data_IF_222787073563
#
_entry.id   IF_222787073563
#
_cell.length_a   1.000
_cell.length_b   1.000
_cell.length_c   1.000
_cell.angle_alpha   90.00
_cell.angle_beta   90.00
_cell.angle_gamma   90.00
#
_symmetry.space_group_name_H-M   'P 1'
#
loop_
_entity.id
_entity.type
_entity.pdbx_description
1 polymer ?
#
# COMPACT_ATOMS: atom_id res chain seq x y z
N UNK A 1 -2.11 -3.20 15.83
CA UNK A 1 -1.97 -2.94 14.83
C UNK A 1 -0.94 -2.64 14.35
N UNK A 2 0.69 -3.25 14.01
CA UNK A 2 1.72 -2.44 14.08
C UNK A 2 1.83 -2.51 12.08
N UNK A 3 1.66 -1.91 11.87
CA UNK A 3 2.67 -1.43 10.01
C UNK A 3 3.73 -1.31 10.11
N UNK A 4 4.57 -2.06 9.18
CA UNK A 4 6.05 -1.64 9.38
C UNK A 4 6.39 0.06 9.18
N UNK A 5 6.98 0.38 10.08
CA UNK A 5 7.91 1.59 9.69
C UNK A 5 8.23 2.32 8.43
N UNK A 6 8.62 1.63 7.30
CA UNK A 6 8.99 1.37 6.31
C UNK A 6 7.76 1.70 5.02
N UNK A 7 6.55 1.32 5.23
CA UNK A 7 5.78 1.34 4.63
C UNK A 7 4.80 2.49 5.13
N UNK A 8 5.32 2.97 5.94
CA UNK A 8 4.01 4.04 6.86
C UNK A 8 4.98 5.53 6.02
N UNK A 9 6.33 5.49 5.88
CA UNK A 9 6.80 6.62 5.40
C UNK A 9 6.84 6.65 4.03
N UNK A 10 6.31 5.70 3.33
CA UNK A 10 6.09 6.06 1.75
C UNK A 10 4.57 5.54 1.36
N UNK A 11 3.84 5.55 2.94
CA UNK A 11 2.00 5.79 2.55
C UNK A 11 2.20 7.56 2.69
N UNK A 12 2.51 8.14 3.70
CA UNK A 12 2.50 9.35 4.65
C UNK A 12 3.13 10.50 3.15
N UNK A 13 4.06 9.32 2.36
CA UNK A 13 4.62 10.51 1.38
C UNK A 13 5.95 11.28 1.91
N UNK A 14 6.52 10.87 3.30
CA UNK A 14 7.64 11.64 4.09
C UNK A 14 8.68 10.80 4.18
N UNK A 15 9.87 11.19 3.61
CA UNK A 15 11.14 10.68 4.20
C UNK A 15 11.49 10.63 5.71
N UNK A 16 12.48 9.16 5.95
CA UNK A 16 12.63 8.59 7.12
C UNK A 16 13.04 10.46 8.06
N UNK A 17 12.76 10.30 8.89
CA UNK A 17 13.54 11.62 9.90
C UNK A 17 14.95 11.42 9.59
N UNK A 18 15.76 10.51 9.94
CA UNK A 18 17.50 10.34 10.01
C UNK A 18 17.83 11.27 8.54
N UNK A 19 16.61 10.82 7.06
CA UNK A 19 17.21 11.54 5.63
C UNK A 19 16.82 12.93 5.83
N UNK A 20 15.71 13.04 6.63
CA UNK A 20 15.68 14.69 6.70
C UNK A 20 16.60 15.51 7.31
N UNK A 21 17.14 14.96 8.72
CA UNK A 21 18.04 15.39 9.42
C UNK A 21 19.38 15.65 8.58
N UNK A 22 19.84 14.21 8.13
CA UNK A 22 21.01 14.30 7.02
C UNK A 22 20.54 15.80 5.99
N UNK A 23 19.80 15.37 5.44
CA UNK A 23 19.41 17.09 4.39
C UNK A 23 19.70 18.70 4.86
N UNK A 24 18.83 18.43 6.27
CA UNK A 24 19.02 19.97 6.87
C UNK A 24 20.36 19.93 6.73
N UNK A 25 21.54 19.03 7.53
CA UNK A 25 23.17 18.68 8.04
C UNK A 25 23.82 19.42 6.84
N UNK A 26 23.40 18.65 5.84
CA UNK A 26 24.45 19.25 4.26
C UNK A 26 23.65 20.69 3.86
N UNK A 27 22.72 21.12 4.20
CA UNK A 27 22.10 22.59 3.83
C UNK A 27 23.00 23.14 4.70
N UNK A 28 23.44 23.00 6.05
CA UNK A 28 23.74 23.92 7.08
C UNK A 28 24.67 24.56 6.53
N UNK A 29 25.02 26.25 6.73
CA UNK A 29 25.58 27.52 5.97
C UNK A 29 25.52 27.37 4.49
N UNK A 30 25.07 26.85 4.00
CA UNK A 30 24.91 27.33 2.38
C UNK A 30 23.05 28.06 1.88
N UNK A 31 23.65 29.11 1.62
CA UNK A 31 22.12 30.03 1.03
C UNK A 31 22.61 30.13 -0.84
N UNK A 32 21.82 28.87 -0.79
CA UNK A 32 21.63 29.09 -2.75
C UNK A 32 20.18 28.42 -2.67
N UNK A 33 19.08 28.65 -3.47
CA UNK A 33 17.77 27.83 -4.11
C UNK A 33 18.37 26.80 -4.60
N UNK A 34 19.11 26.44 -5.45
CA UNK A 34 19.53 25.62 -6.29
C UNK A 34 19.92 24.48 -5.93
N UNK A 35 20.50 24.74 -4.04
CA UNK A 35 21.18 23.83 -3.11
C UNK A 35 19.98 22.98 -2.67
N UNK A 36 19.28 23.46 -2.65
CA UNK A 36 18.14 23.06 -1.81
C UNK A 36 17.28 21.85 -2.74
N UNK A 37 17.15 22.04 -3.93
CA UNK A 37 16.74 20.76 -5.07
C UNK A 37 17.32 19.72 -5.24
N UNK A 38 18.47 20.11 -5.15
CA UNK A 38 19.67 19.04 -5.00
C UNK A 38 19.79 18.10 -4.26
N UNK A 39 19.32 18.85 -3.22
CA UNK A 39 20.01 17.88 -1.79
C UNK A 39 18.54 17.11 -1.55
N UNK A 40 17.13 17.58 -1.90
CA UNK A 40 16.12 17.12 -1.95
C UNK A 40 16.08 15.93 -3.03
N UNK A 41 16.69 16.05 -4.31
CA UNK A 41 16.99 14.93 -4.97
C UNK A 41 17.93 13.68 -4.16
N UNK A 42 18.77 14.05 -3.28
CA UNK A 42 19.41 12.94 -3.02
C UNK A 42 18.98 12.79 -2.00
N UNK A 43 18.10 13.39 -1.24
CA UNK A 43 17.41 12.82 -0.18
C UNK A 43 16.75 11.31 -0.39
N UNK A 44 15.85 11.83 -1.45
CA UNK A 44 14.70 11.08 -2.09
C UNK A 44 15.25 10.07 -2.97
N UNK A 45 16.55 9.87 -3.78
CA UNK A 45 17.34 8.84 -3.95
C UNK A 45 17.77 7.65 -3.24
N UNK A 46 18.28 8.33 -2.42
CA UNK A 46 18.89 7.69 -0.61
C UNK A 46 17.45 6.52 -0.30
N UNK A 47 16.64 7.58 -0.14
CA UNK A 47 15.18 7.06 0.24
C UNK A 47 14.69 5.91 -0.28
N UNK A 48 14.91 6.01 -2.11
CA UNK A 48 14.66 5.03 -3.24
C UNK A 48 14.97 3.68 -2.95
N UNK A 49 16.02 4.29 -2.77
CA UNK A 49 17.60 2.87 -2.74
C UNK A 49 17.16 2.26 -1.56
N UNK A 50 16.93 2.95 -0.40
CA UNK A 50 16.89 2.02 1.13
C UNK A 50 15.55 0.71 0.79
N UNK A 51 14.70 1.77 0.31
CA UNK A 51 12.98 1.02 0.05
C UNK A 51 13.36 -0.35 -1.23
N UNK A 52 14.01 0.05 -2.07
CA UNK A 52 14.36 -1.12 -2.76
C UNK A 52 15.19 -2.76 -2.23
N UNK A 53 16.01 -2.03 -1.32
CA UNK A 53 16.64 -3.18 -0.22
C UNK A 53 16.32 -3.39 0.38
N UNK A 54 14.91 -3.08 0.86
CA UNK A 54 14.34 -3.39 2.53
C UNK A 54 13.72 -4.77 2.60
N UNK A 55 13.77 -5.41 2.95
CA UNK A 55 13.43 -7.30 3.28
C UNK A 55 11.86 -7.09 3.78
N UNK A 56 11.35 -5.95 4.56
CA UNK A 56 10.09 -5.42 5.61
C UNK A 56 8.94 -4.52 4.24
N UNK A 57 7.88 -4.68 4.26
CA UNK A 57 7.66 -4.50 3.92
C UNK A 57 7.00 -4.48 2.12
N UNK A 58 7.31 -5.36 1.67
CA UNK A 58 7.52 -6.31 0.66
C UNK A 58 6.20 -5.97 -0.54
N UNK A 59 5.37 -6.58 0.78
CA UNK A 59 3.80 -6.00 -0.57
C UNK A 59 3.27 -4.76 -0.67
N UNK A 60 3.59 -3.80 -0.05
CA UNK A 60 3.50 -2.09 0.10
C UNK A 60 5.09 -1.96 -1.14
N UNK A 61 5.72 -2.61 -1.23
CA UNK A 61 6.61 -2.18 -2.23
C UNK A 61 6.21 -2.62 -3.60
N UNK A 62 6.08 -3.88 -3.87
CA UNK A 62 5.66 -4.20 -5.39
C UNK A 62 4.50 -3.41 -5.36
N UNK A 63 3.43 -2.66 -4.95
CA UNK A 63 2.08 -1.62 -5.07
C UNK A 63 2.85 -0.65 -5.17
N UNK A 64 4.41 0.01 -4.62
CA UNK A 64 4.55 1.18 -4.90
C UNK A 64 6.14 1.24 -4.69
N UNK A 65 6.36 0.87 -6.18
CA UNK A 65 7.89 0.75 -6.27
C UNK A 65 8.55 2.08 -6.38
N UNK A 66 7.96 2.94 -6.95
CA UNK A 66 8.67 3.86 -7.27
C UNK A 66 8.37 5.41 -6.09
N UNK A 67 9.03 5.53 -4.89
CA UNK A 67 8.57 6.44 -4.25
C UNK A 67 8.42 8.06 -4.97
N UNK A 68 9.09 8.69 -6.13
CA UNK A 68 9.07 9.54 -6.32
C UNK A 68 7.73 10.28 -7.41
N UNK A 69 7.33 9.06 -7.76
CA UNK A 69 6.07 8.89 -8.58
C UNK A 69 5.38 8.75 -7.62
N UNK A 70 4.91 8.03 -6.40
CA UNK A 70 4.06 8.18 -5.38
C UNK A 70 3.80 9.50 -5.03
N UNK A 71 5.03 10.37 -4.31
CA UNK A 71 4.67 11.20 -3.63
C UNK A 71 3.94 12.80 -4.37
N UNK A 72 4.40 12.71 -5.85
CA UNK A 72 4.01 13.62 -6.81
C UNK A 72 2.60 13.24 -7.39
N UNK A 73 2.08 12.12 -6.97
CA UNK A 73 0.43 12.09 -7.20
C UNK A 73 -0.55 13.66 -7.20
N UNK A 74 -1.19 13.63 -8.07
CA UNK A 74 -2.04 15.13 -8.03
C UNK A 74 -3.22 14.81 -7.12
N UNK A 75 -3.57 13.48 -6.59
CA UNK A 75 -5.24 13.17 -6.75
C UNK A 75 -5.03 11.95 -5.15
N UNK A 76 -6.17 11.49 -4.75
CA UNK A 76 -5.99 10.63 -4.37
C UNK A 76 -5.48 10.85 -2.77
N UNK A 77 -6.60 10.76 -1.76
CA UNK A 77 -6.24 10.67 -0.47
C UNK A 77 -6.36 9.56 -0.05
N UNK A 78 -5.54 8.72 1.70
CA UNK A 78 -5.84 7.46 1.57
C UNK A 78 -6.87 7.18 2.46
N UNK A 79 -7.59 6.52 2.74
CA UNK A 79 -8.51 6.22 4.02
C UNK A 79 -8.29 4.23 4.20
N UNK A 80 -9.16 4.52 5.57
CA UNK A 80 -8.47 3.33 6.03
C UNK A 80 -8.55 1.74 5.27
N UNK A 81 -9.27 1.78 4.61
CA UNK A 81 -9.56 0.34 3.80
C UNK A 81 -8.42 0.29 2.54
N UNK A 82 -8.39 1.86 2.10
CA UNK A 82 -6.97 1.61 0.73
C UNK A 82 -5.68 1.53 1.87
N UNK A 83 -5.39 2.28 3.01
CA UNK A 83 -4.14 1.26 3.77
C UNK A 83 -4.48 -0.11 3.88
N UNK A 84 -5.45 -0.46 4.28
CA UNK A 84 -5.30 -2.05 4.32
C UNK A 84 -4.74 -3.05 3.26
N UNK A 85 -5.66 -2.32 1.79
CA UNK A 85 -4.99 -2.53 0.72
C UNK A 85 -3.43 -2.56 0.31
N UNK A 86 -2.99 -1.11 0.56
CA UNK A 86 -2.06 -0.71 0.49
C UNK A 86 -0.86 -1.54 1.21
N UNK A 87 -1.25 -2.19 2.52
CA UNK A 87 -0.35 -2.21 3.38
C UNK A 87 -0.29 -4.04 3.91
N UNK A 88 -1.11 -4.44 3.14
CA UNK A 88 -1.48 -5.74 3.47
C UNK A 88 -2.08 -6.20 4.90
N UNK A 89 -2.05 -5.28 5.68
CA UNK A 89 -2.55 -4.85 7.00
C UNK A 89 -3.42 -5.10 7.53
N UNK A 90 -4.63 -5.65 8.16
CA UNK A 90 -5.79 -5.90 8.12
C UNK A 90 -6.50 -6.94 8.52
N UNK A 91 -7.98 -7.16 8.43
CA UNK A 91 -8.88 -8.18 8.59
C UNK A 91 -8.50 -9.85 7.90
N UNK A 92 -7.07 -10.09 7.62
CA UNK A 92 -6.83 -11.32 6.94
C UNK A 92 -6.62 -11.90 8.06
N UNK A 93 -6.88 -13.31 7.44
CA UNK A 93 -5.98 -14.26 8.67
C UNK A 93 -5.01 -14.48 8.75
N UNK A 94 -4.12 -14.13 8.01
CA UNK A 94 -2.74 -14.13 7.93
C UNK A 94 -2.23 -13.15 8.74
N UNK A 95 -2.69 -11.85 8.82
CA UNK A 95 -2.35 -11.07 9.58
C UNK A 95 -3.17 -11.04 11.31
N UNK A 96 -4.03 -11.92 10.98
CA UNK A 96 -4.64 -12.24 12.62
C UNK A 96 -3.84 -13.34 13.16
N UNK A 97 -3.59 -14.64 12.54
CA UNK A 97 -2.60 -15.46 12.93
C UNK A 97 -1.46 -15.31 13.82
N UNK A 98 -0.79 -14.05 14.08
CA UNK A 98 0.29 -13.39 14.11
C UNK A 98 -0.28 -12.80 15.71
N UNK A 99 -1.36 -12.52 16.21
CA UNK A 99 -2.24 -12.46 17.26
C UNK A 99 -3.03 -13.69 17.84
N UNK A 100 -3.30 -14.74 16.96
CA UNK A 100 -3.69 -16.20 17.89
C UNK A 100 -3.08 -17.40 17.12
N UNK A 101 -2.33 -18.03 17.71
CA UNK A 101 -1.56 -19.08 17.21
C UNK A 101 -2.89 -20.16 16.95
N UNK A 102 -3.92 -20.23 17.41
CA UNK A 102 -4.81 -21.02 17.38
C UNK A 102 -5.32 -21.10 15.72
N UNK A 103 -5.81 -19.85 15.49
CA UNK A 103 -6.55 -19.75 13.85
C UNK A 103 -5.98 -20.14 13.10
N UNK A 104 -6.39 -20.23 11.90
CA UNK A 104 -6.09 -20.73 10.49
C UNK A 104 -6.06 -19.78 9.66
N UNK A 105 -4.47 -19.44 8.90
CA UNK A 105 -4.32 -18.56 8.59
C UNK A 105 -5.21 -18.84 6.69
N UNK A 106 -5.44 -20.06 6.31
CA UNK A 106 -6.29 -20.49 5.16
C UNK A 106 -7.62 -19.74 4.87
N UNK A 107 -7.72 -19.39 3.48
CA UNK A 107 -8.92 -18.66 3.41
C UNK A 107 -9.94 -19.69 3.07
N UNK A 108 -11.06 -19.57 3.80
CA UNK A 108 -11.80 -20.10 3.87
C UNK A 108 -12.34 -20.80 2.40
N UNK A 109 -12.12 -20.20 1.66
CA UNK A 109 -13.11 -20.67 0.12
C UNK A 109 -12.34 -21.13 -0.88
N UNK A 110 -10.69 -20.97 -0.47
CA UNK A 110 -9.27 -21.75 -1.04
C UNK A 110 -8.48 -22.37 -0.09
N UNK A 111 -9.07 -23.36 0.22
CA UNK A 111 -8.34 -24.47 1.33
C UNK A 111 -6.67 -24.30 1.58
N UNK A 112 -6.30 -24.34 -0.28
CA UNK A 112 -5.01 -24.06 -0.49
C UNK A 112 -3.82 -22.61 -0.48
N UNK A 113 -4.93 -21.73 -0.09
CA UNK A 113 -4.38 -20.18 -0.02
C UNK A 113 -3.96 -20.05 1.03
N UNK A 114 -2.99 -19.04 1.50
CA UNK A 114 -3.16 -17.83 2.77
C UNK A 114 -3.73 -16.99 2.48
N UNK A 115 -4.82 -16.68 2.94
CA UNK A 115 -5.71 -15.28 2.89
C UNK A 115 -5.01 -14.04 3.56
N UNK A 116 -4.36 -13.45 2.77
CA UNK A 116 -3.20 -12.29 2.48
C UNK A 116 -3.95 -11.52 1.77
N UNK A 117 -3.41 -10.03 2.07
CA UNK A 117 -3.90 -9.23 0.95
C UNK A 117 -3.69 -9.55 -0.50
N UNK A 118 -2.52 -9.85 -0.94
CA UNK A 118 -2.47 -10.55 -2.32
C UNK A 118 -3.93 -11.63 -2.88
N UNK A 119 -3.94 -12.77 -2.13
CA UNK A 119 -5.01 -13.15 -2.51
C UNK A 119 -6.16 -12.71 -2.60
N UNK A 120 -6.78 -12.01 -1.08
CA UNK A 120 -8.03 -10.76 -1.05
C UNK A 120 -8.24 -10.30 -2.13
N UNK A 121 -7.74 -9.26 -2.78
CA UNK A 121 -7.72 -8.37 -3.71
C UNK A 121 -7.63 -8.75 -4.74
N UNK A 122 -6.97 -9.50 -5.45
CA UNK A 122 -6.44 -10.27 -6.80
C UNK A 122 -6.62 -11.76 -7.09
N UNK A 123 -6.97 -12.53 -6.22
CA UNK A 123 -7.10 -13.83 -6.58
C UNK A 123 -8.39 -14.46 -5.72
N UNK A 124 -9.16 -14.20 -5.03
CA UNK A 124 -9.83 -15.06 -3.94
C UNK A 124 -11.79 -14.81 -4.97
N UNK A 125 -11.58 -15.63 -5.43
CA UNK A 125 -13.80 -16.29 -5.70
C UNK A 125 -14.39 -15.52 -4.94
N UNK A 126 -14.15 -15.26 -3.54
CA UNK A 126 -15.37 -14.87 -2.50
C UNK A 126 -15.15 -13.37 -3.59
N UNK A 127 -14.42 -12.72 -3.71
CA UNK A 127 -14.41 -11.28 -4.25
C UNK A 127 -14.96 -11.12 -5.71
N UNK A 128 -14.77 -12.15 -6.24
CA UNK A 128 -14.95 -11.93 -8.03
C UNK A 128 -15.73 -10.97 -8.61
N UNK A 129 -17.36 -11.11 -7.89
CA UNK A 129 -17.81 -9.90 -7.94
C UNK A 129 -17.60 -8.51 -8.08
N UNK A 130 -16.85 -8.14 -7.27
CA UNK A 130 -16.00 -6.86 -6.73
C UNK A 130 -15.13 -6.87 -7.63
N UNK A 131 -14.06 -7.41 -7.80
CA UNK A 131 -13.41 -7.36 -9.07
C UNK A 131 -13.75 -7.46 -10.55
N UNK A 132 -14.87 -7.81 -10.93
CA UNK A 132 -15.23 -7.88 -12.27
C UNK A 132 -15.96 -6.55 -12.34
N UNK A 133 -16.51 -5.99 -11.16
CA UNK A 133 -17.12 -4.49 -11.86
C UNK A 133 -16.00 -3.97 -11.34
N UNK A 134 -14.87 -3.92 -10.78
CA UNK A 134 -13.84 -2.77 -10.51
C UNK A 134 -13.09 -2.83 -12.01
N UNK A 135 -12.68 -4.28 -12.79
CA UNK A 135 -12.31 -4.21 -13.87
C UNK A 135 -12.53 -3.91 -15.21
N UNK A 136 -14.03 -3.91 -15.20
CA UNK A 136 -15.29 -2.88 -16.07
C UNK A 136 -14.94 -1.84 -15.79
N UNK A 137 -15.08 -0.93 -14.71
CA UNK A 137 -14.79 0.64 -14.58
C UNK A 137 -13.68 0.99 -14.90
N UNK A 138 -12.80 0.41 -14.92
CA UNK A 138 -10.76 0.58 -14.89
C UNK A 138 -10.97 0.75 -16.46
N UNK A 139 -11.98 -0.37 -17.17
CA UNK A 139 -11.35 -0.83 -18.62
C UNK A 139 -10.03 -1.37 -18.82
N UNK A 140 -9.71 -2.37 -17.51
CA UNK A 140 -8.58 -2.94 -17.48
C UNK A 140 -8.10 -4.01 -16.43
N UNK A 141 -7.72 -4.81 -16.55
CA UNK A 141 -7.28 -6.12 -14.99
C UNK A 141 -6.36 -5.51 -14.57
N UNK A 142 -6.90 -5.25 -13.07
CA UNK A 142 -5.99 -4.65 -12.31
C UNK A 142 -5.23 -6.01 -11.31
N UNK A 143 -4.00 -5.79 -11.84
CA UNK A 143 -2.69 -6.88 -11.25
C UNK A 143 -1.67 -5.72 -10.13
N UNK A 144 -1.58 -6.22 -9.37
CA UNK A 144 -0.39 -5.78 -8.17
C UNK A 144 0.51 -4.73 -8.70
N UNK A 145 1.01 -5.08 -9.98
CA UNK A 145 2.68 -4.93 -10.71
C UNK A 145 1.41 -2.85 -11.07
N UNK A 146 0.56 -2.73 -11.29
CA UNK A 146 -0.49 -1.65 -12.18
C UNK A 146 -1.08 -1.39 -11.45
N UNK A 147 -1.07 -1.44 -10.03
CA UNK A 147 -2.53 -1.01 -9.35
C UNK A 147 -2.32 0.58 -8.98
N UNK A 148 -1.08 0.86 -8.66
CA UNK A 148 -0.84 2.45 -8.62
C UNK A 148 -1.25 3.26 -9.93
N UNK A 149 -0.15 2.80 -10.58
CA UNK A 149 -0.57 3.35 -12.29
C UNK A 149 -2.44 3.41 -12.41
N UNK A 150 -2.92 2.80 -12.13
CA UNK A 150 -4.05 2.73 -12.57
C UNK A 150 -4.85 3.41 -11.66
N UNK A 151 -4.40 3.80 -10.52
CA UNK A 151 -5.43 4.60 -9.41
C UNK A 151 -4.79 6.24 -9.70
N UNK A 152 -3.47 6.39 -10.53
CA UNK A 152 -2.57 7.98 -11.15
C UNK A 152 -3.33 8.24 -11.89
N UNK A 153 -4.15 7.33 -13.12
CA UNK A 153 -4.19 7.93 -14.08
C UNK A 153 -5.48 8.63 -13.99
N UNK A 154 -6.62 8.78 -13.12
CA UNK A 154 -7.50 9.98 -13.45
C UNK A 154 -7.43 9.57 -11.71
N UNK A 155 -8.82 11.07 -11.36
CA UNK A 155 -9.43 11.00 -10.01
C UNK A 155 -10.34 10.18 -9.34
N UNK A 156 -10.82 9.70 -11.21
CA UNK A 156 -12.38 8.29 -10.92
C UNK A 156 -12.02 7.15 -10.49
N UNK A 157 -10.28 6.80 -11.23
CA UNK A 157 -9.69 5.10 -11.20
C UNK A 157 -9.07 5.63 -9.85
N UNK A 158 -9.30 6.32 -9.23
CA UNK A 158 -8.89 6.45 -7.42
C UNK A 158 -9.87 5.75 -6.57
N UNK A 159 -10.91 6.97 -6.72
CA UNK A 159 -12.12 6.58 -6.53
C UNK A 159 -12.86 5.16 -6.41
N UNK A 160 -12.59 4.77 -7.70
CA UNK A 160 -13.52 2.89 -7.92
C UNK A 160 -12.31 2.26 -7.45
N UNK A 161 -10.93 2.36 -7.50
CA UNK A 161 -10.04 1.31 -6.39
C UNK A 161 -10.43 1.68 -5.13
N UNK A 162 -10.50 2.50 -4.50
CA UNK A 162 -11.07 3.01 -3.25
C UNK A 162 -12.81 2.14 -2.61
N UNK A 163 -13.63 2.16 -3.27
CA UNK A 163 -14.68 1.65 -3.29
C UNK A 163 -14.85 0.33 -3.61
N UNK A 164 -13.70 -0.59 -4.24
CA UNK A 164 -14.15 -1.69 -4.47
C UNK A 164 -12.98 -2.16 -2.97
N UNK A 165 -11.39 -1.34 -2.37
CA UNK A 165 -10.67 -1.69 -1.41
C UNK A 165 -12.06 -1.60 0.10
N UNK A 166 -13.06 -0.17 -0.33
CA UNK A 166 -14.21 -0.78 1.20
C UNK A 166 -15.28 -1.55 0.99
N UNK A 167 -15.48 -2.18 -0.17
CA UNK A 167 -16.34 -3.09 -0.19
C UNK A 167 -15.68 -4.88 0.21
N UNK A 168 -14.46 -5.18 -0.04
CA UNK A 168 -14.00 -6.61 -0.11
C UNK A 168 -13.59 -5.80 1.54
N UNK A 169 -12.83 -4.85 2.23
CA UNK A 169 -12.54 -4.99 3.55
C UNK A 169 -13.77 -4.95 4.90
N UNK A 170 -14.81 -4.17 4.23
CA UNK A 170 -15.92 -4.51 5.18
C UNK A 170 -16.23 -5.78 5.14
N UNK A 171 -16.83 -6.44 4.00
CA UNK A 171 -17.03 -7.91 4.29
C UNK A 171 -16.25 -8.77 5.01
N UNK A 172 -14.64 -8.66 4.81
CA UNK A 172 -14.37 -9.59 5.39
C UNK A 172 -14.02 -9.11 7.23
N UNK A 173 -14.37 -7.75 7.41
CA UNK A 173 -14.30 -7.51 8.72
C UNK A 173 -15.80 -8.02 9.30
N UNK A 174 -16.83 -8.10 8.62
CA UNK A 174 -17.85 -8.48 9.07
C UNK A 174 -17.84 -10.32 9.33
N UNK A 175 -17.38 -10.61 8.19
CA UNK A 175 -17.24 -12.15 9.18
C UNK A 175 -16.55 -12.23 9.44
N UNK A 176 -15.28 -11.92 10.01
CA UNK A 176 -14.84 -11.87 11.23
C UNK A 176 -14.97 -11.60 12.16
N UNK A 177 -16.16 -10.78 12.31
CA UNK A 177 -16.61 -10.38 13.59
C UNK A 177 -17.64 -11.66 14.04
N UNK A 178 -18.35 -12.07 12.61
CA UNK A 178 -19.27 -13.33 12.88
C UNK A 178 -18.26 -14.56 13.15
N UNK A 179 -17.32 -14.86 13.92
CA UNK A 179 -16.17 -16.22 14.08
C UNK A 179 -16.00 -15.88 15.33
N UNK A 180 -16.45 -14.36 15.97
CA UNK A 180 -15.67 -14.44 17.28
C UNK A 180 -17.21 -14.36 18.25
#
# INVERSE_FOLDING_TARGET
MHVSYEATYVLVGIPPLVLLADERARLYGRRQEDAEDEERLATLSKWQEAWDRSTKARWTHRLIPNIRVWIKRRHGKLNYHLTQLLTGHGFFKHHSRRYDYNQSAQCSVCPSSIENAEHVFYHCPRFSEERERLHSLLHEVMTPENTTRLMFACEPNWLVVASFAYSVVTRLRDEETDRR
#
